data_IF_123365926395
#
_entry.id   IF_123365926395
#
_cell.length_a   1.000
_cell.length_b   1.000
_cell.length_c   1.000
_cell.angle_alpha   90.00
_cell.angle_beta   90.00
_cell.angle_gamma   90.00
#
_symmetry.space_group_name_H-M   'P 1'
#
loop_
_entity.id
_entity.type
_entity.pdbx_description
1 polymer ?
#
# COMPACT_ATOMS: atom_id res chain seq x y z
N UNK A 1 16.96 -16.34 -3.65
CA UNK A 1 16.92 -15.01 -4.16
C UNK A 1 17.05 -14.12 -2.72
N UNK A 2 17.83 -13.01 -3.00
CA UNK A 2 18.01 -11.44 -1.97
C UNK A 2 17.05 -10.84 -2.01
N UNK A 3 16.21 -10.49 -2.06
CA UNK A 3 14.66 -9.50 -1.91
C UNK A 3 15.16 -8.43 -0.92
N UNK A 4 15.01 -7.01 -1.58
CA UNK A 4 14.95 -5.76 -0.70
C UNK A 4 13.24 -5.46 -1.24
N UNK A 5 12.87 -5.61 -0.03
CA UNK A 5 11.01 -5.39 0.31
C UNK A 5 11.10 -3.41 0.90
N UNK A 6 10.72 -2.52 0.10
CA UNK A 6 10.33 -1.08 0.33
C UNK A 6 9.25 -0.79 0.72
N UNK A 7 9.10 -0.81 2.08
CA UNK A 7 7.49 -0.15 2.56
C UNK A 7 7.89 1.44 3.11
N UNK A 8 6.47 2.08 3.20
CA UNK A 8 6.54 3.74 4.20
C UNK A 8 5.75 3.82 4.50
N UNK A 9 4.07 3.10 4.32
CA UNK A 9 3.23 3.45 5.11
C UNK A 9 1.99 2.53 5.72
N UNK A 10 0.76 2.59 6.29
CA UNK A 10 0.04 1.96 6.56
C UNK A 10 -0.47 0.65 5.95
N UNK A 11 -0.68 1.14 4.19
CA UNK A 11 -1.77 0.07 3.54
C UNK A 11 -0.61 -0.90 3.42
N UNK A 12 0.72 -0.15 3.27
CA UNK A 12 1.80 -1.22 2.37
C UNK A 12 2.35 -2.30 3.47
N UNK A 13 2.25 -1.85 4.75
CA UNK A 13 2.78 -3.28 5.78
C UNK A 13 1.69 -4.26 5.49
N UNK A 14 -0.38 -3.53 5.59
CA UNK A 14 -0.98 -4.66 5.62
C UNK A 14 -0.53 -5.98 4.64
N UNK A 15 0.14 -5.13 3.26
CA UNK A 15 -0.01 -5.49 1.99
C UNK A 15 1.04 -6.84 2.39
N UNK A 16 2.26 -6.10 2.78
CA UNK A 16 3.46 -6.74 2.98
C UNK A 16 3.02 -8.32 4.06
N UNK A 17 2.28 -7.65 5.01
CA UNK A 17 1.89 -9.08 5.71
C UNK A 17 1.19 -10.63 5.08
N UNK A 18 0.74 -10.04 3.82
CA UNK A 18 0.39 -11.47 3.30
C UNK A 18 1.67 -12.07 2.32
N UNK A 19 2.33 -10.92 1.98
CA UNK A 19 3.57 -11.39 1.13
C UNK A 19 4.99 -12.15 1.78
N UNK A 20 5.08 -11.11 2.80
CA UNK A 20 6.53 -11.60 3.57
C UNK A 20 6.41 -12.64 3.90
N UNK A 21 4.99 -12.86 4.60
CA UNK A 21 5.67 -14.73 5.20
C UNK A 21 5.76 -15.84 3.76
N UNK A 22 5.18 -15.94 3.09
CA UNK A 22 5.25 -16.69 2.05
C UNK A 22 6.88 -16.77 1.06
N UNK A 23 6.99 -14.94 1.11
CA UNK A 23 8.35 -14.97 0.93
C UNK A 23 9.42 -15.55 1.41
N UNK A 24 9.23 -14.93 2.74
CA UNK A 24 10.68 -15.35 3.55
C UNK A 24 10.63 -17.58 3.67
N UNK A 25 9.79 -18.22 3.02
CA UNK A 25 9.55 -19.81 3.03
C UNK A 25 10.71 -19.68 2.01
N UNK A 26 11.08 -19.02 0.97
CA UNK A 26 11.61 -19.69 -0.41
C UNK A 26 13.00 -18.50 -0.18
N UNK A 27 12.78 -17.37 0.19
CA UNK A 27 14.12 -16.46 -0.29
C UNK A 27 14.41 -15.18 1.28
N UNK A 28 15.40 -14.80 0.84
CA UNK A 28 15.95 -13.73 1.94
C UNK A 28 15.53 -12.60 1.77
N UNK A 29 14.09 -12.29 2.63
CA UNK A 29 13.45 -11.05 2.16
C UNK A 29 14.67 -9.63 3.24
N UNK A 30 15.09 -8.77 3.14
CA UNK A 30 15.35 -7.58 3.78
C UNK A 30 14.34 -6.87 3.69
N UNK A 31 13.63 -5.97 4.56
CA UNK A 31 12.58 -5.15 4.85
C UNK A 31 13.01 -3.45 5.35
N UNK A 32 12.62 -2.80 4.16
CA UNK A 32 13.21 -1.29 4.55
C UNK A 32 11.97 -0.72 4.99
N UNK A 33 11.77 0.20 5.88
CA UNK A 33 10.86 0.88 6.07
C UNK A 33 11.59 2.53 5.90
N UNK A 34 10.72 2.97 5.20
CA UNK A 34 11.43 4.49 4.65
C UNK A 34 10.56 5.52 5.88
N UNK A 35 9.91 5.53 6.79
CA UNK A 35 9.43 6.71 7.81
C UNK A 35 8.53 7.38 7.31
N UNK A 36 7.19 6.93 5.97
CA UNK A 36 6.84 8.37 5.17
C UNK A 36 5.53 8.28 5.93
N UNK A 37 5.01 7.43 6.72
CA UNK A 37 4.28 7.99 8.00
C UNK A 37 5.10 7.11 9.24
N UNK A 38 5.23 8.14 10.20
CA UNK A 38 6.08 8.19 11.01
C UNK A 38 4.89 8.45 12.74
N UNK A 39 4.40 6.98 12.78
CA UNK A 39 3.25 6.99 13.81
C UNK A 39 4.24 5.66 14.67
N UNK A 40 4.60 6.44 15.80
CA UNK A 40 5.29 5.35 16.51
C UNK A 40 4.65 4.34 17.32
N UNK A 41 3.25 4.53 17.97
CA UNK A 41 2.15 4.05 18.39
C UNK A 41 1.26 2.91 17.07
N UNK A 42 1.37 3.36 16.18
CA UNK A 42 0.76 2.63 14.73
C UNK A 42 1.35 1.73 14.50
N UNK A 43 2.58 1.24 14.58
CA UNK A 43 4.13 0.46 13.62
C UNK A 43 3.85 -0.30 14.27
N UNK A 44 4.31 -0.39 16.18
CA UNK A 44 4.23 -1.21 16.77
C UNK A 44 2.53 -2.22 16.66
N UNK A 45 1.62 -1.99 16.75
CA UNK A 45 0.56 -2.46 16.65
C UNK A 45 0.23 -3.30 15.13
N UNK A 46 0.96 -3.20 14.39
CA UNK A 46 1.10 -3.88 12.99
C UNK A 46 1.67 -4.86 12.68
N UNK A 47 3.29 -4.62 13.29
CA UNK A 47 4.08 -6.01 13.51
C UNK A 47 3.63 -6.59 14.63
N UNK A 48 2.79 -6.37 15.70
CA UNK A 48 1.96 -7.52 15.90
C UNK A 48 0.69 -8.06 15.90
N UNK A 49 0.18 -7.61 15.33
CA UNK A 49 -1.44 -8.03 15.13
C UNK A 49 -1.24 -8.53 13.73
N UNK A 50 -0.72 -8.18 13.14
CA UNK A 50 -0.42 -8.30 11.55
C UNK A 50 0.86 -9.75 11.42
N UNK A 51 1.77 -9.84 12.27
CA UNK A 51 2.99 -10.85 12.12
C UNK A 51 3.57 -10.63 11.24
N UNK A 52 3.80 -8.64 10.27
CA UNK A 52 4.66 -8.56 9.83
C UNK A 52 5.94 -8.73 10.17
N UNK A 53 7.01 -8.84 9.77
CA UNK A 53 8.57 -8.72 10.03
C UNK A 53 9.03 -7.37 10.24
N UNK A 54 9.64 -7.53 11.77
CA UNK A 54 9.91 -5.78 11.96
C UNK A 54 10.97 -5.51 10.87
N UNK A 55 10.94 -3.90 9.96
CA UNK A 55 11.92 -3.71 9.51
C UNK A 55 13.44 -3.99 9.72
N UNK A 56 14.72 -4.31 8.78
CA UNK A 56 15.69 -4.86 9.53
C UNK A 56 16.21 -3.42 9.36
N UNK A 57 15.43 -2.11 8.32
CA UNK A 57 16.14 -0.85 8.14
C UNK A 57 15.42 0.12 8.49
N UNK A 58 15.52 1.26 8.68
CA UNK A 58 14.70 2.44 9.24
C UNK A 58 15.26 3.83 8.65
N UNK A 59 14.19 3.97 7.60
CA UNK A 59 15.59 5.60 7.09
C UNK A 59 14.59 6.54 7.73
N UNK A 60 13.63 6.87 8.38
CA UNK A 60 12.75 7.81 9.61
C UNK A 60 12.78 8.80 8.67
N UNK A 61 12.30 9.13 6.94
CA UNK A 61 12.11 9.79 6.61
C UNK A 61 10.90 10.12 6.50
N UNK A 62 10.41 11.38 7.31
CA UNK A 62 8.73 11.67 7.09
C UNK A 62 8.71 13.46 6.87
N UNK A 63 7.42 13.48 6.65
CA UNK A 63 7.11 15.33 6.13
C UNK A 63 8.25 16.04 5.48
N UNK A 64 7.61 17.31 4.66
CA UNK A 64 7.90 17.39 3.71
C UNK A 64 7.23 17.60 2.61
N UNK A 65 7.58 18.16 1.29
CA UNK A 65 6.44 18.57 0.14
C UNK A 65 6.52 16.65 -0.58
N UNK A 66 6.10 15.98 -1.70
CA UNK A 66 6.50 14.84 -1.98
C UNK A 66 7.09 14.97 -2.46
N UNK A 67 8.00 15.98 -3.46
CA UNK A 67 9.02 15.97 -4.28
C UNK A 67 10.43 15.99 -3.28
N UNK A 68 10.50 17.13 -1.91
CA UNK A 68 11.48 17.00 -1.07
C UNK A 68 11.58 15.26 -0.27
N UNK A 69 10.42 14.77 -0.03
CA UNK A 69 10.10 13.32 0.48
C UNK A 69 10.83 12.38 0.20
N UNK A 70 10.48 12.17 -1.63
CA UNK A 70 11.02 11.22 -2.55
C UNK A 70 12.29 11.43 -2.70
N UNK A 71 13.12 12.66 -2.99
CA UNK A 71 14.43 12.61 -3.16
C UNK A 71 15.34 12.35 -1.89
N UNK A 72 14.86 12.43 -0.56
CA UNK A 72 15.60 12.37 0.34
C UNK A 72 15.33 10.66 0.51
N UNK A 73 14.16 9.83 0.13
CA UNK A 73 14.07 8.66 0.29
C UNK A 73 14.91 8.06 -0.67
N UNK A 74 14.90 8.67 -1.94
CA UNK A 74 15.96 8.20 -2.83
C UNK A 74 17.36 8.25 -2.78
N UNK A 75 17.64 9.08 -2.04
CA UNK A 75 19.42 9.41 -1.92
C UNK A 75 19.28 8.34 -0.64
N UNK A 76 18.73 7.78 0.30
CA UNK A 76 18.64 7.33 1.55
C UNK A 76 18.35 5.52 0.84
N UNK A 77 17.69 5.32 0.08
CA UNK A 77 17.91 3.95 -0.27
C UNK A 77 18.85 3.60 -1.58
N UNK A 78 19.37 4.20 -1.90
CA UNK A 78 20.66 4.07 -3.11
C UNK A 78 21.60 3.01 -2.06
N UNK A 79 22.24 3.64 -0.81
CA UNK A 79 23.49 3.16 -0.15
C UNK A 79 23.09 1.26 0.32
N UNK A 80 21.52 1.36 0.74
CA UNK A 80 20.79 0.38 1.05
C UNK A 80 21.15 -0.53 0.17
N UNK A 81 20.72 -0.46 -1.03
CA UNK A 81 20.82 -1.20 -2.55
C UNK A 81 22.32 -1.97 -2.19
N UNK A 82 22.96 -1.35 -2.66
CA UNK A 82 24.81 -1.18 -2.88
C UNK A 82 25.45 -2.31 -1.54
N UNK A 83 24.66 -2.27 -0.17
CA UNK A 83 24.84 -2.74 1.06
C UNK A 83 24.32 -4.15 0.54
N UNK A 84 22.62 -4.31 0.74
CA UNK A 84 22.37 -5.71 0.51
C UNK A 84 22.52 -6.22 -0.90
N UNK A 85 22.94 -5.87 -1.79
CA UNK A 85 23.16 -6.59 -3.45
C UNK A 85 21.88 -7.10 -3.55
N UNK A 86 20.74 -6.93 -3.60
CA UNK A 86 19.69 -7.65 -3.72
C UNK A 86 19.52 -8.28 -5.02
N UNK A 87 18.98 -9.50 -5.35
CA UNK A 87 18.56 -9.65 -6.89
C UNK A 87 17.36 -8.93 -7.36
N UNK A 88 16.83 -8.46 -6.50
CA UNK A 88 15.10 -7.55 -7.07
C UNK A 88 14.86 -7.19 -5.84
N UNK A 89 14.20 -5.83 -6.42
CA UNK A 89 13.43 -4.65 -5.35
C UNK A 89 11.89 -5.06 -5.17
N UNK A 90 11.64 -5.54 -4.55
CA UNK A 90 9.97 -5.79 -4.23
C UNK A 90 9.12 -4.26 -3.58
N UNK A 91 8.42 -3.55 -4.65
CA UNK A 91 7.72 -2.37 -3.72
C UNK A 91 6.09 -2.52 -3.85
N UNK A 92 5.28 -1.80 -3.27
CA UNK A 92 4.04 -1.50 -3.73
C UNK A 92 3.19 -0.80 -3.95
N UNK A 93 1.94 -0.66 -4.61
CA UNK A 93 1.30 0.83 -4.57
C UNK A 93 1.55 1.61 -5.41
N UNK A 94 1.43 2.84 -4.81
CA UNK A 94 1.91 3.85 -5.32
C UNK A 94 2.24 5.35 -4.26
N UNK A 95 2.79 4.94 -3.44
CA UNK A 95 3.38 6.10 -2.66
C UNK A 95 4.46 6.95 -3.12
N UNK A 96 5.45 7.53 -2.41
CA UNK A 96 6.35 8.07 -2.57
C UNK A 96 7.66 7.07 -2.27
N UNK A 97 7.37 6.00 -1.07
CA UNK A 97 8.65 5.33 -0.79
C UNK A 97 8.54 3.88 -2.11
N UNK A 98 7.14 3.69 -2.89
CA UNK A 98 7.24 2.91 -4.35
C UNK A 98 8.28 3.58 -4.99
N UNK A 99 7.93 5.04 -5.83
CA UNK A 99 8.45 5.90 -6.40
C UNK A 99 10.17 5.73 -5.95
N UNK A 100 10.58 6.09 -5.39
CA UNK A 100 12.00 6.00 -4.53
C UNK A 100 12.64 5.19 -4.72
N UNK A 101 11.85 3.69 -4.30
CA UNK A 101 12.47 2.41 -4.04
C UNK A 101 12.15 1.49 -5.24
N UNK A 102 11.70 2.39 -6.25
CA UNK A 102 12.02 1.50 -7.65
C UNK A 102 12.59 1.76 -8.85
N UNK A 103 12.55 3.87 -8.65
CA UNK A 103 13.57 4.67 -9.06
C UNK A 103 15.08 4.40 -8.90
N UNK A 104 15.43 3.73 -7.20
CA UNK A 104 16.74 3.31 -6.75
C UNK A 104 17.17 2.02 -7.26
N UNK A 105 15.72 1.46 -7.36
CA UNK A 105 16.60 -0.43 -7.81
C UNK A 105 16.70 -0.12 -9.60
N UNK A 106 15.90 0.32 -10.53
CA UNK A 106 16.16 0.63 -12.02
C UNK A 106 17.43 0.92 -11.85
N UNK A 107 18.07 2.44 -11.80
CA UNK A 107 19.02 3.25 -11.60
C UNK A 107 20.35 2.36 -10.82
N UNK A 108 20.08 1.34 -10.05
CA UNK A 108 20.86 0.48 -9.54
C UNK A 108 21.32 -0.88 -10.70
N UNK A 109 20.18 -0.46 -11.38
CA UNK A 109 20.40 -2.24 -12.54
C UNK A 109 19.95 -3.31 -11.66
N UNK A 110 18.74 -3.27 -10.46
CA UNK A 110 18.24 -4.08 -10.16
C UNK A 110 17.01 -4.34 -10.08
N UNK A 111 17.03 -5.59 -10.85
CA UNK A 111 15.20 -5.52 -11.43
C UNK A 111 14.03 -5.02 -10.66
N UNK A 112 13.35 -4.40 -10.73
CA UNK A 112 11.98 -4.19 -9.97
C UNK A 112 10.80 -5.33 -9.68
N UNK A 113 10.11 -5.61 -8.60
CA UNK A 113 8.70 -6.44 -8.87
C UNK A 113 7.65 -5.25 -8.33
N UNK A 114 7.03 -4.80 -8.98
CA UNK A 114 5.64 -4.11 -8.36
C UNK A 114 4.58 -4.79 -8.15
N UNK A 115 4.22 -4.64 -6.80
CA UNK A 115 3.03 -5.40 -6.12
C UNK A 115 1.68 -4.36 -6.52
N UNK A 116 0.71 -4.86 -7.23
CA UNK A 116 -0.72 -3.79 -7.48
C UNK A 116 -0.52 -2.83 -8.82
N UNK A 117 0.24 -3.74 -9.42
CA UNK A 117 0.92 -2.70 -10.67
C UNK A 117 -0.74 -2.54 -11.81
N UNK A 118 -0.69 -1.44 -12.39
CA UNK A 118 -1.35 -1.43 -13.60
C UNK A 118 -2.19 -0.39 -13.00
N UNK A 119 -2.89 -0.09 -12.35
CA UNK A 119 -4.19 0.67 -11.70
C UNK A 119 -3.99 2.19 -11.92
N UNK A 120 -4.94 2.69 -12.53
CA UNK A 120 -5.67 4.06 -13.26
C UNK A 120 -6.49 5.15 -12.79
N UNK A 121 -6.24 6.09 -11.89
CA UNK A 121 -6.84 6.89 -11.74
C UNK A 121 -7.14 8.01 -13.27
N UNK A 122 -6.32 8.26 -14.22
CA UNK A 122 -6.13 9.21 -14.98
C UNK A 122 -5.86 10.53 -14.46
N UNK A 123 -5.89 10.79 -13.14
CA UNK A 123 -6.31 12.11 -12.53
C UNK A 123 -4.60 12.50 -12.47
N UNK A 124 -3.74 13.18 -13.30
CA UNK A 124 -2.37 13.52 -13.00
C UNK A 124 -2.55 14.76 -11.88
N UNK A 125 -3.12 15.40 -11.54
CA UNK A 125 -3.29 15.95 -10.02
C UNK A 125 -3.01 15.02 -8.89
N UNK A 126 -3.17 13.88 -9.04
CA UNK A 126 -2.92 13.05 -8.07
C UNK A 126 -1.42 12.25 -8.06
N UNK A 127 -1.19 12.81 -7.03
CA UNK A 127 0.73 12.30 -6.48
C UNK A 127 0.69 10.83 -6.71
N UNK A 128 -0.03 10.16 -6.53
CA UNK A 128 -0.13 8.90 -6.31
C UNK A 128 -0.56 8.54 -7.92
N UNK A 129 -1.26 9.17 -8.63
CA UNK A 129 -1.12 8.40 -10.18
C UNK A 129 0.50 8.67 -11.00
N UNK A 130 0.73 9.81 -10.77
CA UNK A 130 2.09 9.65 -10.83
C UNK A 130 3.13 8.72 -10.61
N UNK A 131 3.11 8.64 -9.52
CA UNK A 131 4.38 7.28 -8.57
C UNK A 131 3.64 6.12 -8.94
N UNK A 132 2.73 5.69 -9.11
CA UNK A 132 2.33 4.56 -9.77
C UNK A 132 2.32 3.98 -11.69
N UNK A 133 2.30 5.25 -12.31
CA UNK A 133 2.99 5.36 -13.91
C UNK A 133 4.46 5.16 -14.21
N UNK A 134 5.18 5.39 -13.05
CA UNK A 134 6.49 5.88 -12.87
C UNK A 134 7.17 4.76 -12.67
N UNK A 135 6.77 3.86 -11.68
CA UNK A 135 7.04 2.56 -11.37
C UNK A 135 6.57 1.78 -12.29
N UNK A 136 5.38 1.31 -12.58
CA UNK A 136 5.14 0.06 -13.23
C UNK A 136 6.25 0.12 -14.69
N UNK A 137 6.32 1.83 -15.32
CA UNK A 137 6.92 1.55 -15.95
C UNK A 137 8.94 1.47 -16.19
N UNK A 138 9.45 1.60 -14.37
CA UNK A 138 10.68 0.70 -14.29
C UNK A 138 10.20 -0.28 -13.79
N UNK A 139 9.11 -1.09 -13.72
CA UNK A 139 9.32 -2.81 -13.28
C UNK A 139 9.27 -3.42 -14.43
N UNK A 140 10.15 -4.69 -13.69
CA UNK A 140 10.89 -6.01 -14.24
C UNK A 140 9.92 -6.91 -14.19
N UNK A 141 8.86 -6.78 -13.45
CA UNK A 141 7.42 -8.23 -13.14
C UNK A 141 6.46 -6.90 -12.59
N UNK A 142 5.33 -6.86 -12.87
CA UNK A 142 4.80 -6.55 -12.68
C UNK A 142 3.06 -7.32 -12.27
N UNK A 143 2.92 -7.28 -11.17
CA UNK A 143 1.71 -8.08 -10.16
C UNK A 143 0.63 -7.56 -10.30
N UNK A 144 -0.56 -7.61 -10.98
CA UNK A 144 -1.85 -6.91 -11.01
C UNK A 144 -3.15 -7.48 -10.65
N UNK A 145 -3.84 -6.39 -9.87
CA UNK A 145 -4.75 -6.95 -8.82
C UNK A 145 -5.92 -7.41 -10.04
N UNK A 146 -5.74 -7.60 -11.60
CA UNK A 146 -6.62 -7.48 -12.48
C UNK A 146 -6.71 -8.02 -13.90
N UNK A 147 -7.18 -8.29 -14.72
CA UNK A 147 -7.03 -8.25 -16.31
C UNK A 147 -7.14 -6.87 -16.98
N UNK A 148 -8.02 -6.30 -16.17
CA UNK A 148 -8.26 -4.95 -16.26
C UNK A 148 -7.03 -3.94 -16.56
N UNK A 149 -6.31 -4.26 -15.62
CA UNK A 149 -4.52 -3.74 -15.13
C UNK A 149 -3.67 -4.00 -16.19
N UNK A 150 -3.53 -5.81 -16.10
CA UNK A 150 -2.78 -6.22 -17.32
C UNK A 150 -3.05 -5.05 -18.75
N UNK A 151 -4.52 -5.06 -19.19
CA UNK A 151 -4.42 -4.66 -20.46
C UNK A 151 -4.22 -2.81 -20.23
N UNK A 152 -4.27 -2.43 -19.44
CA UNK A 152 -3.88 -0.85 -18.70
C UNK A 152 -2.00 -0.84 -19.23
N UNK A 153 -1.65 -2.02 -18.40
CA UNK A 153 -0.19 -1.40 -19.03
C UNK A 153 0.18 -2.09 -20.37
N UNK A 154 -0.13 -3.15 -21.26
CA UNK A 154 0.10 -3.04 -22.66
C UNK A 154 -0.32 -1.61 -23.25
N UNK A 155 -1.42 -1.48 -23.08
CA UNK A 155 -2.11 0.13 -24.04
C UNK A 155 -1.16 0.81 -23.55
N UNK A 156 -0.77 1.29 -22.52
CA UNK A 156 0.83 2.34 -21.94
C UNK A 156 1.83 1.42 -22.74
N UNK A 157 2.09 0.42 -23.74
CA UNK A 157 3.64 -0.45 -24.03
C UNK A 157 4.86 -0.35 -22.77
N UNK A 158 4.16 -0.67 -21.46
CA UNK A 158 4.85 -1.31 -20.39
C UNK A 158 5.99 -2.70 -20.46
N UNK A 159 7.25 -2.46 -20.48
CA UNK A 159 8.25 -3.28 -21.12
C UNK A 159 8.39 -4.71 -19.89
N UNK A 160 7.67 -4.49 -18.78
CA UNK A 160 7.73 -5.47 -17.60
C UNK A 160 6.86 -6.85 -17.94
N UNK A 161 7.02 -7.92 -17.86
CA UNK A 161 6.43 -8.72 -17.55
C UNK A 161 4.82 -8.59 -16.60
N UNK A 162 3.50 -8.47 -17.50
CA UNK A 162 2.54 -8.36 -16.39
C UNK A 162 1.65 -9.37 -16.36
N UNK A 163 1.59 -9.75 -15.04
CA UNK A 163 0.67 -11.04 -14.49
C UNK A 163 -0.05 -10.65 -13.49
N UNK A 164 -1.62 -10.91 -13.62
CA UNK A 164 -2.70 -11.48 -12.90
C UNK A 164 -3.15 -11.99 -11.89
N UNK A 165 -2.78 -11.46 -10.78
CA UNK A 165 -2.18 -12.66 -9.27
C UNK A 165 -3.15 -12.12 -8.73
N UNK A 166 -4.37 -11.38 -8.82
CA UNK A 166 -5.47 -11.23 -8.16
C UNK A 166 -5.05 -9.84 -6.96
N UNK A 167 -5.69 -9.11 -6.11
CA UNK A 167 -6.53 -8.41 -5.22
C UNK A 167 -5.30 -8.85 -3.70
N UNK A 168 -4.46 -8.41 -3.80
CA UNK A 168 -3.54 -8.72 -2.38
C UNK A 168 -4.00 -8.23 -0.87
N UNK A 169 -5.37 -7.51 -1.03
CA UNK A 169 -6.03 -6.85 0.07
C UNK A 169 -7.12 -8.04 0.49
N UNK A 170 -7.32 -9.07 -0.60
CA UNK A 170 -8.32 -10.34 -0.32
C UNK A 170 -7.24 -11.33 0.15
N UNK A 171 -6.43 -11.20 -0.36
CA UNK A 171 -5.63 -12.41 0.74
C UNK A 171 -5.07 -11.87 2.37
N UNK A 172 -5.17 -10.62 2.41
CA UNK A 172 -4.92 -9.93 3.73
C UNK A 172 -6.65 -10.13 4.33
N UNK A 173 -6.98 -10.06 3.74
CA UNK A 173 -8.81 -10.16 4.48
C UNK A 173 -9.13 -11.60 4.44
N UNK A 174 -8.59 -12.65 3.88
CA UNK A 174 -8.76 -14.04 4.16
C UNK A 174 -8.04 -14.56 5.14
N UNK A 175 -6.50 -14.41 5.28
CA UNK A 175 -5.64 -14.07 6.13
C UNK A 175 -6.03 -14.11 7.82
N UNK A 176 -6.86 -12.37 7.88
CA UNK A 176 -7.01 -12.10 9.03
C UNK A 176 -8.25 -12.65 9.59
N UNK A 177 -9.30 -12.68 8.53
CA UNK A 177 -10.82 -12.77 8.49
C UNK A 177 -11.40 -13.33 9.76
N UNK A 178 -11.33 -15.15 9.91
CA UNK A 178 -11.25 -15.49 10.64
C UNK A 178 -10.98 -15.18 12.31
N UNK A 179 -9.90 -14.36 12.43
CA UNK A 179 -9.91 -13.91 13.59
C UNK A 179 -10.19 -12.40 14.24
N UNK A 180 -10.45 -11.96 13.39
CA UNK A 180 -11.39 -10.64 13.57
C UNK A 180 -12.74 -11.18 13.51
N UNK A 181 -13.28 -12.51 12.87
CA UNK A 181 -14.92 -12.58 13.30
C UNK A 181 -14.63 -13.40 14.79
N UNK A 182 -13.57 -13.80 14.72
CA UNK A 182 -13.53 -14.27 16.60
C UNK A 182 -13.48 -13.09 17.28
N UNK A 183 -13.01 -11.67 17.00
CA UNK A 183 -13.06 -10.62 18.49
C UNK A 183 -14.54 -9.72 18.38
N UNK A 184 -14.98 -9.77 19.13
CA UNK A 184 -16.18 -9.11 19.77
C UNK A 184 -15.65 -7.43 20.39
N UNK A 185 -14.60 -7.47 20.53
CA UNK A 185 -14.07 -6.64 21.60
C UNK A 185 -13.77 -5.22 20.98
N UNK A 186 -13.88 -4.92 19.55
CA UNK A 186 -14.22 -3.77 18.62
C UNK A 186 -15.68 -2.91 18.65
N UNK A 187 -16.10 -4.15 18.17
CA UNK A 187 -17.99 -3.93 18.30
C UNK A 187 -18.07 -3.49 19.48
N UNK A 188 -18.01 -4.23 20.80
CA UNK A 188 -18.81 -3.77 22.31
C UNK A 188 -17.89 -2.29 22.48
N UNK A 189 -16.87 -2.20 22.17
CA UNK A 189 -15.89 -0.33 22.32
C UNK A 189 -16.86 0.61 21.60
N UNK A 190 -17.11 0.06 20.65
CA UNK A 190 -17.99 1.02 19.68
C UNK A 190 -19.73 1.01 19.63
N UNK A 191 -19.91 0.24 20.70
CA UNK A 191 -21.42 -0.12 20.97
C UNK A 191 -22.22 -0.10 20.28
N UNK A 192 -21.77 -1.26 19.34
CA UNK A 192 -22.73 -1.56 17.67
C UNK A 192 -22.23 -3.39 18.01
N UNK A 193 -23.80 -3.64 17.40
CA UNK A 193 -23.90 -5.33 17.49
C UNK A 193 -23.45 -5.85 15.91
N UNK A 194 -22.88 -7.08 16.07
CA UNK A 194 -22.87 -7.45 14.70
C UNK A 194 -24.23 -8.08 13.55
N UNK A 195 -23.54 -6.85 12.31
CA UNK A 195 -24.91 -7.15 11.35
C UNK A 195 -25.98 -5.49 11.56
N UNK A 196 -25.68 -5.01 12.81
CA UNK A 196 -26.50 -3.35 13.09
C UNK A 196 -25.65 -2.72 12.76
N UNK A 197 -24.74 -1.93 12.41
CA UNK A 197 -24.34 -1.02 12.01
C UNK A 197 -23.58 -0.94 10.79
N UNK A 198 -23.42 0.65 10.05
CA UNK A 198 -22.69 0.41 8.59
C UNK A 198 -21.59 1.36 9.24
N UNK A 199 -20.32 0.70 8.52
CA UNK A 199 -18.83 1.35 8.24
C UNK A 199 -18.92 2.13 7.17
N UNK A 200 -18.33 3.49 7.50
CA UNK A 200 -18.19 4.57 6.45
C UNK A 200 -16.64 4.78 6.60
N UNK A 201 -15.74 5.07 5.72
CA UNK A 201 -14.96 5.50 6.15
C UNK A 201 -14.28 6.94 4.70
N UNK A 202 -14.30 7.95 5.17
CA UNK A 202 -13.80 9.18 4.27
C UNK A 202 -12.59 9.88 4.94
N UNK A 203 -11.77 10.08 3.66
CA UNK A 203 -10.26 10.75 4.33
C UNK A 203 -10.20 11.52 2.84
N UNK A 204 -10.21 11.53 1.81
CA UNK A 204 -10.07 11.92 0.85
C UNK A 204 -10.23 13.89 1.01
N UNK A 205 -8.61 14.69 1.01
CA UNK A 205 -9.07 16.05 1.08
C UNK A 205 -9.74 16.82 0.57
N UNK A 206 -9.83 16.26 -0.84
CA UNK A 206 -11.17 16.72 -1.73
C UNK A 206 -12.51 16.32 -1.33
N UNK A 207 -12.85 15.35 -0.25
CA UNK A 207 -14.30 15.66 0.34
C UNK A 207 -14.48 16.27 1.31
N UNK A 208 -13.03 15.93 2.11
CA UNK A 208 -13.28 16.33 3.78
C UNK A 208 -12.99 17.69 4.36
N UNK A 209 -11.75 18.50 3.22
CA UNK A 209 -11.51 20.06 3.62
C UNK A 209 -12.55 20.63 3.08
N UNK A 210 -13.32 20.20 2.19
CA UNK A 210 -14.05 21.26 1.30
C UNK A 210 -15.19 21.37 2.40
N UNK A 211 -15.81 22.78 2.95
CA UNK A 211 -17.07 22.04 3.63
C UNK A 211 -18.16 22.12 3.51
N UNK A 212 -18.30 22.31 1.94
CA UNK A 212 -20.20 21.83 1.38
C UNK A 212 -19.77 20.36 0.80
N UNK A 213 -18.78 20.02 0.50
CA UNK A 213 -18.70 18.87 0.17
C UNK A 213 -18.63 17.69 0.97
N UNK A 214 -17.80 18.54 2.66
CA UNK A 214 -18.25 17.32 3.58
C UNK A 214 -19.31 17.30 4.20
N UNK A 215 -20.19 18.22 3.87
CA UNK A 215 -21.79 18.06 4.19
C UNK A 215 -22.73 17.71 3.48
N UNK A 216 -22.40 17.44 2.03
CA UNK A 216 -23.31 16.65 1.36
C UNK A 216 -22.68 14.87 1.74
N UNK A 217 -21.85 14.73 1.66
CA UNK A 217 -21.15 13.36 2.40
C UNK A 217 -21.62 13.17 3.38
N UNK A 218 -22.31 13.76 4.82
CA UNK A 218 -22.64 13.89 6.11
C UNK A 218 -24.08 13.42 5.72
N UNK A 219 -24.64 14.11 5.10
CA UNK A 219 -26.30 14.08 4.42
C UNK A 219 -26.28 12.78 3.87
N UNK A 220 -25.50 12.44 2.92
CA UNK A 220 -25.56 10.86 2.22
C UNK A 220 -25.37 9.59 3.15
N UNK A 221 -24.50 9.86 4.18
CA UNK A 221 -24.67 8.91 4.97
C UNK A 221 -25.60 8.97 6.24
N UNK A 222 -26.16 9.76 6.56
CA UNK A 222 -27.19 9.94 7.31
C UNK A 222 -28.58 9.59 6.83
N UNK A 223 -28.62 9.65 5.34
CA UNK A 223 -30.08 8.87 4.22
C UNK A 223 -29.64 7.43 4.29
N UNK A 224 -28.76 6.93 3.94
CA UNK A 224 -28.26 5.53 4.24
C UNK A 224 -28.78 4.82 5.18
N UNK A 225 -28.08 5.23 6.14
CA UNK A 225 -28.61 5.09 7.89
C UNK A 225 -29.80 5.31 7.91
N UNK A 226 -30.85 6.15 7.48
CA UNK A 226 -32.26 6.17 7.76
C UNK A 226 -32.83 5.43 7.03
N UNK A 227 -32.59 5.67 5.42
CA UNK A 227 -33.23 4.08 4.57
C UNK A 227 -32.73 2.60 4.67
N UNK A 228 -31.78 2.46 4.87
CA UNK A 228 -31.21 0.98 5.41
C UNK A 228 -31.56 0.16 6.40
N UNK A 229 -32.34 1.00 7.19
CA UNK A 229 -33.19 0.79 8.80
C UNK A 229 -34.18 0.09 8.97
N UNK A 230 -35.01 0.87 7.68
CA UNK A 230 -36.44 0.54 7.64
C UNK A 230 -36.71 -0.22 6.49
N UNK A 231 -35.92 -1.43 6.16
CA UNK A 231 -35.86 -2.92 5.58
C UNK A 231 -36.30 -3.90 6.55
N UNK A 232 -36.43 -4.09 7.48
CA UNK A 232 -36.65 -5.21 8.87
C UNK A 232 -38.15 -5.44 8.53
#
# INVERSE_FOLDING_TARGET
MRVLTVVGNRPQFVKAAAVSRLLRERHEETLVHTGQHHDDELSDVFFRELSVPRPEIELGISGGSNTAQTARMLSAIEPVIAEVAPDAVLVYGDTNSTLAGGLAAAQAQVPVVHVEAGMRSFDRTMPEELNRVLTDHLSALLLCSSQAAVRQLESEHVHGRAVAVGDVMTDVAMLFGPRCKADQGPLAEAGVMAGAYLLATAHRAGNVDDPARLRQLVDLLIFLFVAGYDTS
#
